data_IF_083645992022
#
_entry.id   IF_083645992022
#
_cell.length_a   1.000
_cell.length_b   1.000
_cell.length_c   1.000
_cell.angle_alpha   90.00
_cell.angle_beta   90.00
_cell.angle_gamma   90.00
#
_symmetry.space_group_name_H-M   'P 1'
#
loop_
_entity.id
_entity.type
_entity.pdbx_description
1 polymer ?
#
# COMPACT_ATOMS: atom_id res chain seq x y z
N UNK A 1 -10.73 22.96 2.35
CA UNK A 1 -11.36 21.68 2.83
C UNK A 1 -12.40 21.96 1.91
N UNK A 2 -12.86 20.59 2.12
CA UNK A 2 -14.35 20.44 0.92
C UNK A 2 -15.53 21.68 0.89
N UNK A 3 -15.90 21.80 2.72
CA UNK A 3 -16.73 22.43 2.91
C UNK A 3 -16.13 24.05 2.78
N UNK A 4 -14.96 24.81 2.50
CA UNK A 4 -14.43 26.01 2.58
C UNK A 4 -14.80 25.53 0.67
N UNK A 5 -14.60 25.35 0.22
CA UNK A 5 -14.49 25.28 -1.93
C UNK A 5 -15.82 25.61 -1.34
N UNK A 6 -17.14 25.03 -1.63
CA UNK A 6 -18.25 24.91 -1.27
C UNK A 6 -18.73 25.96 -0.88
N UNK A 7 -18.52 26.65 0.15
CA UNK A 7 -18.75 27.84 0.78
C UNK A 7 -18.54 29.35 -0.12
N UNK A 8 -17.46 28.77 -1.03
CA UNK A 8 -17.14 29.85 -2.37
C UNK A 8 -17.87 29.95 -3.60
N UNK A 9 -19.22 28.65 -3.53
CA UNK A 9 -19.50 28.53 -5.13
C UNK A 9 -20.81 29.00 -4.89
N UNK A 10 -21.25 29.90 -5.95
CA UNK A 10 -22.85 30.48 -6.35
C UNK A 10 -24.07 29.47 -5.81
N UNK A 11 -24.91 29.74 -5.38
CA UNK A 11 -26.43 28.88 -5.00
C UNK A 11 -26.35 27.74 -6.29
N UNK A 12 -26.14 28.93 -7.70
CA UNK A 12 -26.82 28.32 -8.70
C UNK A 12 -25.82 27.35 -9.01
N UNK A 13 -24.69 27.64 -8.66
CA UNK A 13 -23.29 25.99 -8.99
C UNK A 13 -23.32 25.46 -7.99
N UNK A 14 -23.78 25.04 -6.42
CA UNK A 14 -24.16 24.08 -5.58
C UNK A 14 -25.22 23.26 -5.86
N UNK A 15 -26.20 24.18 -6.92
CA UNK A 15 -27.43 23.23 -7.41
C UNK A 15 -26.90 22.28 -8.29
N UNK A 16 -25.86 23.26 -9.31
CA UNK A 16 -25.84 22.46 -10.21
C UNK A 16 -24.66 21.41 -10.39
N UNK A 17 -23.64 21.47 -9.19
CA UNK A 17 -22.80 20.57 -8.58
C UNK A 17 -22.90 19.68 -7.37
N UNK A 18 -24.53 19.56 -7.23
CA UNK A 18 -25.21 18.65 -5.91
C UNK A 18 -24.65 17.30 -6.17
N UNK A 19 -24.25 16.54 -7.67
CA UNK A 19 -24.00 15.43 -7.25
C UNK A 19 -22.43 14.91 -7.63
N UNK A 20 -21.89 15.89 -7.56
CA UNK A 20 -20.61 15.73 -7.33
C UNK A 20 -20.12 16.41 -5.69
N UNK A 21 -20.80 16.71 -5.43
CA UNK A 21 -20.52 17.40 -4.32
C UNK A 21 -20.69 16.19 -3.18
N UNK A 22 -21.60 15.15 -4.03
CA UNK A 22 -22.59 14.57 -2.50
C UNK A 22 -21.72 13.07 -3.30
N UNK A 23 -20.90 13.06 -4.14
CA UNK A 23 -20.35 11.93 -4.53
C UNK A 23 -19.27 11.99 -3.13
N UNK A 24 -18.99 10.77 -2.86
CA UNK A 24 -17.90 10.00 -2.20
C UNK A 24 -16.88 9.33 -3.53
N UNK A 25 -15.86 9.87 -3.32
CA UNK A 25 -15.11 8.88 -4.17
C UNK A 25 -15.28 7.28 -3.77
N UNK A 26 -15.30 6.39 -4.38
CA UNK A 26 -15.50 5.38 -4.71
C UNK A 26 -14.54 4.80 -3.89
N UNK A 27 -14.05 3.87 -3.08
CA UNK A 27 -12.75 3.31 -2.41
C UNK A 27 -12.62 2.68 -3.43
N UNK A 28 -11.68 2.43 -4.02
CA UNK A 28 -11.27 1.79 -5.19
C UNK A 28 -11.71 -0.20 -4.29
N UNK A 29 -12.53 -0.70 -5.65
CA UNK A 29 -12.67 -2.18 -5.22
C UNK A 29 -11.21 -2.93 -4.99
N UNK A 30 -11.14 -3.63 -4.00
CA UNK A 30 -9.96 -4.60 -3.42
C UNK A 30 -10.10 -5.26 -4.92
N UNK A 31 -9.10 -5.53 -5.40
CA UNK A 31 -8.76 -6.47 -6.85
C UNK A 31 -8.57 -7.71 -5.99
N UNK A 32 -10.32 -8.20 -5.47
CA UNK A 32 -10.16 -9.08 -4.36
C UNK A 32 -9.95 -10.40 -5.55
N UNK A 33 -8.63 -11.02 -5.37
CA UNK A 33 -8.47 -12.23 -5.93
C UNK A 33 -9.20 -13.50 -5.58
N UNK A 34 -9.27 -14.58 -5.94
CA UNK A 34 -9.76 -15.79 -5.42
C UNK A 34 -9.31 -15.91 -4.48
N UNK A 35 -9.91 -16.85 -3.33
CA UNK A 35 -9.45 -17.35 -1.82
C UNK A 35 -8.43 -17.78 -2.22
N UNK A 36 -6.89 -18.07 -1.49
CA UNK A 36 -5.68 -18.73 -1.98
C UNK A 36 -5.36 -19.40 -0.60
N UNK A 37 -4.41 -20.48 -0.67
CA UNK A 37 -4.59 -21.20 0.64
C UNK A 37 -3.20 -20.87 0.75
N UNK A 38 -2.64 -21.28 1.90
CA UNK A 38 -1.49 -20.69 1.97
C UNK A 38 -0.42 -21.89 1.47
N UNK A 39 0.46 -21.59 0.46
CA UNK A 39 1.33 -22.24 -0.09
C UNK A 39 2.85 -22.45 0.97
N UNK A 40 3.34 -21.40 1.73
CA UNK A 40 4.85 -21.64 2.63
C UNK A 40 4.95 -19.60 3.21
N UNK A 41 5.40 -20.21 4.30
CA UNK A 41 5.96 -18.82 5.60
C UNK A 41 7.03 -19.06 4.30
N UNK A 42 7.49 -17.71 3.49
CA UNK A 42 8.84 -17.37 2.88
C UNK A 42 9.38 -16.53 4.13
N UNK A 43 10.89 -17.07 4.19
CA UNK A 43 12.08 -16.19 4.04
C UNK A 43 12.47 -15.54 3.26
N UNK A 44 13.57 -14.60 3.69
CA UNK A 44 14.75 -14.08 2.67
C UNK A 44 15.50 -14.85 2.04
N UNK A 45 15.96 -15.70 2.99
CA UNK A 45 16.84 -16.64 1.83
C UNK A 45 16.08 -18.06 0.79
N UNK A 46 15.27 -18.38 1.41
CA UNK A 46 14.39 -19.05 0.30
C UNK A 46 14.03 -18.56 -0.90
N UNK A 47 14.20 -17.07 -1.30
CA UNK A 47 13.73 -16.31 -2.69
C UNK A 47 14.94 -15.57 -3.21
N UNK A 48 15.90 -14.86 -2.22
CA UNK A 48 16.92 -13.65 -2.78
C UNK A 48 17.92 -14.44 -3.40
N UNK A 49 18.23 -15.72 -3.51
CA UNK A 49 19.24 -16.84 -4.73
C UNK A 49 18.45 -16.58 -6.06
N UNK A 50 17.17 -16.51 -6.02
CA UNK A 50 16.34 -16.36 -7.58
C UNK A 50 16.25 -14.87 -8.03
N UNK A 51 16.27 -14.48 -7.16
CA UNK A 51 16.31 -13.12 -7.32
C UNK A 51 17.80 -12.52 -7.91
N UNK A 52 18.63 -12.85 -7.47
CA UNK A 52 20.37 -12.95 -7.96
C UNK A 52 20.75 -13.56 -9.14
N UNK A 53 19.85 -14.24 -9.48
CA UNK A 53 19.94 -15.03 -10.90
C UNK A 53 19.29 -14.54 -12.36
N UNK A 54 18.81 -13.65 -11.73
CA UNK A 54 18.11 -12.29 -12.78
C UNK A 54 16.57 -12.87 -12.85
N UNK A 55 16.04 -12.12 -12.71
CA UNK A 55 14.11 -12.20 -13.30
C UNK A 55 14.10 -11.79 -14.46
N UNK A 56 14.63 -13.25 -15.44
CA UNK A 56 14.19 -13.59 -17.07
C UNK A 56 12.87 -14.10 -17.05
N UNK A 57 12.20 -14.00 -18.11
CA UNK A 57 11.53 -14.26 -18.79
C UNK A 57 10.13 -14.57 -17.66
N UNK A 58 9.83 -13.62 -16.59
CA UNK A 58 8.61 -13.08 -16.29
C UNK A 58 7.67 -13.06 -16.77
N UNK A 59 6.13 -13.26 -16.28
CA UNK A 59 4.65 -12.80 -16.85
C UNK A 59 4.81 -11.37 -16.01
N UNK A 60 4.50 -10.22 -16.54
CA UNK A 60 4.39 -8.86 -16.32
C UNK A 60 2.53 -8.94 -15.89
N UNK A 61 2.03 -9.44 -16.64
CA UNK A 61 0.01 -9.57 -16.23
C UNK A 61 0.01 -10.30 -15.29
N UNK A 62 0.42 -11.35 -14.70
CA UNK A 62 0.24 -12.20 -13.61
C UNK A 62 1.32 -10.92 -12.48
N UNK A 63 2.20 -10.72 -12.12
CA UNK A 63 2.63 -9.74 -11.50
C UNK A 63 1.89 -8.87 -11.32
N UNK A 64 1.39 -7.89 -11.98
CA UNK A 64 0.08 -6.79 -11.62
C UNK A 64 -0.90 -7.55 -10.83
N UNK A 65 -1.26 -8.36 -11.63
CA UNK A 65 -2.22 -9.46 -10.52
C UNK A 65 -2.09 -9.53 -9.46
N UNK A 66 -1.32 -10.47 -9.26
CA UNK A 66 -0.13 -10.70 -8.08
C UNK A 66 -0.34 -9.40 -6.95
N UNK A 67 -0.11 -8.58 -7.31
CA UNK A 67 0.20 -6.86 -6.67
C UNK A 67 -1.14 -6.26 -6.01
N UNK A 68 -1.86 -7.06 -6.81
CA UNK A 68 -3.65 -6.40 -6.53
C UNK A 68 -4.38 -7.81 -4.94
N UNK A 69 -3.87 -9.10 -6.02
CA UNK A 69 -4.02 -10.38 -4.53
C UNK A 69 -3.73 -10.20 -3.39
N UNK A 70 -2.11 -10.07 -3.48
CA UNK A 70 -1.78 -9.84 -2.24
C UNK A 70 -2.13 -8.37 -1.25
N UNK A 71 -3.00 -7.49 -1.97
CA UNK A 71 -3.46 -6.19 -1.32
C UNK A 71 -3.06 -5.51 -1.19
N UNK A 72 -1.45 -4.79 -2.27
CA UNK A 72 -0.58 -4.41 -2.23
C UNK A 72 -1.38 -2.69 -2.37
N UNK A 73 -2.39 -2.92 -3.65
CA UNK A 73 -2.81 -1.44 -4.36
C UNK A 73 -4.11 -1.22 -2.86
N UNK A 74 -4.54 -2.07 -2.00
CA UNK A 74 -5.09 -1.11 -1.04
C UNK A 74 -4.68 -0.08 0.09
N UNK A 75 -3.35 -0.16 0.20
CA UNK A 75 -2.06 0.91 0.85
C UNK A 75 -1.39 1.61 -0.09
N UNK A 76 -0.86 1.10 -1.11
CA UNK A 76 0.28 1.26 -1.89
C UNK A 76 0.27 1.92 -3.29
N UNK A 77 0.43 2.91 -4.02
CA UNK A 77 0.38 3.40 -5.12
C UNK A 77 1.73 2.79 -5.87
N UNK A 78 1.16 2.25 -7.26
CA UNK A 78 1.53 1.68 -8.62
C UNK A 78 1.39 2.32 -9.73
N UNK A 79 1.98 2.88 -10.31
CA UNK A 79 1.79 3.58 -11.50
C UNK A 79 0.75 4.90 -11.17
N UNK A 80 -0.20 4.36 -12.10
CA UNK A 80 -1.91 4.88 -11.83
C UNK A 80 -2.79 4.51 -10.95
N UNK A 81 -2.49 3.24 -10.13
CA UNK A 81 -3.24 2.57 -9.73
C UNK A 81 -3.28 2.30 -7.79
N UNK A 82 -4.11 2.28 -7.10
CA UNK A 82 -4.11 1.99 -5.76
C UNK A 82 -3.88 2.96 -4.91
N UNK A 83 -4.14 2.51 -3.68
CA UNK A 83 -4.08 3.78 -2.30
C UNK A 83 -2.89 4.85 -1.95
N UNK A 84 -3.08 5.66 -0.79
CA UNK A 84 -2.10 6.40 -0.70
C UNK A 84 -2.15 6.52 0.91
N UNK A 85 -2.19 5.02 1.86
CA UNK A 85 -1.99 4.92 3.06
C UNK A 85 -0.18 4.70 3.20
N UNK A 86 0.23 3.65 2.14
CA UNK A 86 1.80 3.35 2.07
C UNK A 86 2.17 4.32 1.21
N UNK A 87 3.89 4.26 1.13
CA UNK A 87 4.47 4.94 -0.02
C UNK A 87 3.88 4.49 -1.52
N UNK A 88 4.60 5.65 -2.70
CA UNK A 88 4.42 4.97 -3.88
C UNK A 88 5.52 3.93 -4.29
N UNK A 89 5.50 3.47 -4.79
CA UNK A 89 6.02 1.85 -5.02
C UNK A 89 6.57 2.08 -6.38
N UNK A 90 5.96 2.88 -6.96
CA UNK A 90 6.24 2.86 -8.77
C UNK A 90 8.09 3.21 -8.56
N UNK A 91 8.44 4.15 -8.42
CA UNK A 91 9.63 3.85 -8.27
C UNK A 91 10.95 3.19 -6.99
N UNK A 92 10.25 2.07 -7.04
CA UNK A 92 11.05 1.30 -5.89
C UNK A 92 12.01 0.73 -6.40
N UNK A 93 11.95 -0.14 -7.80
CA UNK A 93 13.04 -0.99 -8.31
C UNK A 93 14.22 0.14 -9.14
N UNK A 94 14.02 1.52 -8.53
CA UNK A 94 15.59 2.59 -8.71
C UNK A 94 15.78 2.59 -7.41
N UNK A 95 15.40 2.21 -6.16
CA UNK A 95 15.69 3.05 -5.01
C UNK A 95 16.28 2.05 -4.56
N UNK A 96 15.55 0.26 -4.07
CA UNK A 96 16.20 -0.71 -3.61
C UNK A 96 16.61 -1.52 -4.47
N UNK A 97 17.36 -2.56 -3.98
CA UNK A 97 18.15 -3.84 -4.70
C UNK A 97 16.96 -4.64 -4.39
N UNK A 98 17.46 -5.96 -5.13
CA UNK A 98 16.32 -6.95 -5.24
C UNK A 98 15.80 -7.55 -3.87
N UNK A 99 17.06 -7.83 -3.01
CA UNK A 99 17.34 -8.19 -1.71
C UNK A 99 16.56 -7.64 -0.73
N UNK A 100 16.84 -6.26 -0.67
CA UNK A 100 16.23 -5.35 0.01
C UNK A 100 14.52 -5.06 0.03
N UNK A 101 14.07 -5.09 -1.22
CA UNK A 101 13.19 -4.71 -1.56
C UNK A 101 12.10 -5.94 -0.72
N UNK A 102 13.20 -7.34 -1.11
CA UNK A 102 12.12 -8.54 -1.04
C UNK A 102 11.99 -8.47 0.51
N UNK A 103 13.04 -7.92 1.71
CA UNK A 103 13.14 -8.43 2.83
C UNK A 103 12.02 -6.81 3.45
N UNK A 104 12.17 -5.92 2.83
CA UNK A 104 10.86 -4.74 3.70
C UNK A 104 9.31 -5.54 3.19
N UNK A 105 9.37 -6.44 2.00
CA UNK A 105 8.20 -7.38 1.91
C UNK A 105 7.78 -8.04 2.99
N UNK A 106 8.69 -8.99 3.52
CA UNK A 106 8.53 -10.25 4.18
C UNK A 106 9.15 -9.81 5.70
N UNK A 107 9.78 -9.07 6.11
CA UNK A 107 10.08 -8.30 7.31
C UNK A 107 9.44 -6.65 7.44
N UNK A 108 8.28 -6.34 7.15
CA UNK A 108 7.97 -5.00 6.87
C UNK A 108 8.18 -4.61 8.28
N UNK A 109 8.27 -4.55 9.54
CA UNK A 109 9.16 -4.17 11.04
C UNK A 109 10.06 -3.89 11.08
N UNK A 110 11.05 -4.18 10.13
CA UNK A 110 12.49 -4.61 10.19
C UNK A 110 13.24 -2.86 10.22
N UNK A 111 12.54 -2.09 9.00
CA UNK A 111 12.71 -0.97 9.08
C UNK A 111 11.98 -0.12 8.21
N UNK A 112 11.35 0.93 9.20
CA UNK A 112 10.00 1.48 9.23
C UNK A 112 10.26 3.00 8.87
N UNK A 113 10.01 3.24 7.61
CA UNK A 113 10.28 4.98 7.70
C UNK A 113 9.73 5.99 8.43
N UNK A 114 10.25 6.98 8.85
CA UNK A 114 9.69 8.26 9.95
C UNK A 114 8.22 8.39 9.38
N UNK A 115 8.04 8.44 8.07
CA UNK A 115 6.95 9.04 7.50
C UNK A 115 5.59 8.20 7.46
N UNK A 116 6.10 6.56 8.02
CA UNK A 116 4.67 5.84 7.75
C UNK A 116 4.92 5.27 9.09
N UNK A 117 5.86 5.42 10.49
CA UNK A 117 5.81 4.88 11.16
C UNK A 117 4.51 5.40 12.70
N UNK A 118 3.94 4.24 12.59
CA UNK A 118 2.82 4.19 13.82
C UNK A 118 3.41 4.94 14.85
N UNK A 119 2.24 5.74 15.58
CA UNK A 119 3.10 5.85 17.54
C UNK A 119 2.10 5.35 17.54
N UNK A 120 2.14 5.29 19.57
CA UNK A 120 1.62 4.67 20.45
C UNK A 120 1.39 5.85 21.39
N UNK A 121 0.16 6.29 21.53
CA UNK A 121 -0.79 7.17 22.70
C UNK A 121 -0.63 6.12 23.71
N UNK A 122 -0.28 6.98 24.98
CA UNK A 122 -1.18 6.44 25.73
C UNK A 122 -1.66 7.65 26.82
N UNK A 123 -2.61 7.38 26.80
CA UNK A 123 -3.99 8.76 27.96
C UNK A 123 -3.99 8.59 28.92
N UNK A 124 -3.82 9.75 29.80
CA UNK A 124 -4.33 9.97 31.27
C UNK A 124 -5.16 8.57 32.10
N UNK A 125 -6.27 8.10 31.40
CA UNK A 125 -7.17 7.13 31.67
C UNK A 125 -6.84 6.08 31.52
N UNK A 126 -5.81 5.38 30.77
CA UNK A 126 -5.14 4.12 30.58
C UNK A 126 -5.35 3.79 29.24
N UNK A 127 -6.31 4.69 28.42
CA UNK A 127 -6.52 3.85 26.81
C UNK A 127 -5.13 4.43 26.13
N UNK A 128 -5.09 2.90 25.55
CA UNK A 128 -3.74 3.57 24.27
C UNK A 128 -4.55 3.06 23.07
N UNK A 129 -3.94 4.54 21.91
CA UNK A 129 -4.38 4.44 20.65
C UNK A 129 -3.03 4.46 20.10
N UNK A 130 -3.22 3.50 19.00
CA UNK A 130 -1.84 2.95 18.02
C UNK A 130 -2.22 3.44 16.80
N UNK A 131 -1.10 4.16 15.84
CA UNK A 131 -2.25 4.60 14.45
C UNK A 131 -0.82 5.69 14.44
N UNK A 132 -0.95 6.46 12.97
CA UNK A 132 -0.51 7.36 12.35
C UNK A 132 -1.31 8.52 12.74
N UNK A 133 -0.54 9.85 13.37
CA UNK A 133 -1.01 11.22 12.92
C UNK A 133 -1.47 11.88 11.85
N UNK A 134 -2.50 12.12 11.48
CA UNK A 134 -2.29 12.31 9.89
C UNK A 134 -2.68 13.86 10.17
N UNK A 135 -2.95 14.51 10.82
CA UNK A 135 -3.29 16.22 11.31
C UNK A 135 -2.80 16.25 13.00
N UNK A 136 -2.60 17.73 13.15
CA UNK A 136 -2.83 18.27 14.57
C UNK A 136 -3.60 19.59 14.58
N UNK A 137 -4.17 19.51 15.32
CA UNK A 137 -4.71 21.32 15.32
C UNK A 137 -5.67 21.22 16.55
N UNK A 138 -5.45 22.54 17.10
CA UNK A 138 -6.10 22.96 17.87
C UNK A 138 -5.85 22.21 19.57
N UNK A 139 -4.92 21.80 19.36
CA UNK A 139 -4.32 20.79 20.67
C UNK A 139 -5.31 19.33 20.64
N UNK A 140 -5.55 18.73 18.94
CA UNK A 140 -6.63 17.52 18.98
C UNK A 140 -5.14 17.27 17.90
N UNK A 141 -5.15 16.21 18.09
CA UNK A 141 -4.67 14.84 17.05
C UNK A 141 -5.25 14.10 16.39
N UNK A 142 -5.38 14.18 15.16
CA UNK A 142 -6.26 13.18 14.58
C UNK A 142 -5.12 11.91 13.91
N UNK A 143 -5.58 10.86 14.35
CA UNK A 143 -5.36 9.62 14.44
C UNK A 143 -5.57 8.60 13.46
N UNK A 144 -5.15 7.88 12.68
CA UNK A 144 -5.92 6.84 11.53
C UNK A 144 -5.01 5.60 12.13
N UNK A 145 -5.68 4.71 12.43
CA UNK A 145 -6.09 3.71 13.54
C UNK A 145 -5.96 2.34 12.62
N UNK A 146 -6.72 2.74 11.16
CA UNK A 146 -7.08 1.28 10.34
C UNK A 146 -6.76 1.82 9.13
N UNK A 147 -5.65 1.03 8.27
CA UNK A 147 -4.99 1.47 7.31
C UNK A 147 -5.97 0.95 6.03
N UNK A 148 -6.95 0.39 6.25
CA UNK A 148 -8.41 -0.46 5.38
C UNK A 148 -9.09 0.53 5.45
N UNK A 149 -9.66 1.00 6.61
CA UNK A 149 -10.76 2.05 6.78
C UNK A 149 -9.95 3.42 7.00
N UNK A 150 -9.68 4.50 5.81
CA UNK A 150 -8.63 6.09 5.78
C UNK A 150 -10.34 6.57 6.57
N UNK A 151 -11.57 6.28 6.79
CA UNK A 151 -12.25 7.40 7.31
C UNK A 151 -12.37 7.21 8.59
N UNK A 152 -11.82 5.94 9.36
CA UNK A 152 -11.86 5.22 10.52
C UNK A 152 -10.92 6.64 11.66
N UNK A 153 -11.16 7.78 11.66
CA UNK A 153 -10.26 8.58 12.27
C UNK A 153 -10.50 8.83 13.55
N UNK A 154 -9.68 8.65 14.32
CA UNK A 154 -9.60 8.75 16.21
C UNK A 154 -9.04 9.85 16.24
N UNK A 155 -9.91 11.10 17.04
CA UNK A 155 -9.59 12.19 17.32
C UNK A 155 -8.69 12.29 18.87
N UNK A 156 -7.70 12.43 19.38
CA UNK A 156 -7.44 12.44 20.68
C UNK A 156 -6.73 13.74 20.85
N UNK A 157 -7.34 14.15 22.26
CA UNK A 157 -7.19 15.66 22.91
C UNK A 157 -5.69 15.40 23.57
N UNK A 158 -4.51 16.43 23.20
CA UNK A 158 -3.62 16.28 23.61
C UNK A 158 -2.73 16.42 24.97
N UNK A 159 -4.00 17.33 25.69
CA UNK A 159 -4.55 17.15 27.15
C UNK A 159 -4.44 15.92 28.04
N UNK A 160 -5.14 15.10 27.58
CA UNK A 160 -5.53 13.69 27.98
C UNK A 160 -4.18 12.75 27.61
N UNK A 161 -3.40 13.23 26.96
CA UNK A 161 -1.72 12.41 26.83
C UNK A 161 -1.14 12.31 27.73
N UNK A 162 -0.53 10.74 28.21
CA UNK A 162 0.14 10.72 29.49
C UNK A 162 1.56 10.17 28.37
N UNK A 163 2.07 10.09 27.10
CA UNK A 163 2.98 9.44 26.65
C UNK A 163 2.58 9.33 25.08
N UNK A 164 3.70 9.68 24.22
CA UNK A 164 3.72 9.03 22.87
C UNK A 164 5.22 8.70 22.63
N UNK A 165 5.02 6.94 21.84
CA UNK A 165 6.22 6.36 21.38
C UNK A 165 6.40 6.64 20.51
N UNK A 166 7.39 6.22 19.09
CA UNK A 166 7.38 5.74 17.92
C UNK A 166 6.75 3.77 18.28
N UNK A 167 6.30 3.23 17.48
CA UNK A 167 5.88 1.86 17.09
C UNK A 167 6.86 1.16 16.20
N UNK A 168 7.85 0.01 17.22
CA UNK A 168 8.47 -0.89 16.44
C UNK A 168 7.76 -1.88 15.80
N UNK A 169 6.23 -2.13 15.24
CA UNK A 169 5.64 -2.51 14.54
C UNK A 169 4.75 -2.04 13.49
N UNK A 170 5.39 -2.00 12.48
CA UNK A 170 4.84 -1.90 10.94
C UNK A 170 3.18 -1.96 10.60
N UNK A 171 2.79 -0.65 10.05
CA UNK A 171 1.45 -1.01 9.52
C UNK A 171 0.90 -1.69 8.52
N UNK A 172 2.21 -2.51 8.03
CA UNK A 172 1.82 -3.19 6.88
C UNK A 172 2.32 -4.36 7.04
N UNK A 173 1.08 -5.21 6.95
CA UNK A 173 0.83 -6.77 7.40
C UNK A 173 1.82 -7.62 7.26
N UNK A 174 2.49 -8.34 7.73
CA UNK A 174 3.25 -9.55 7.71
C UNK A 174 2.75 -10.63 6.93
N UNK A 175 3.48 -11.88 5.85
CA UNK A 175 2.82 -12.90 5.11
C UNK A 175 2.17 -12.45 4.10
N UNK A 176 1.99 -11.14 3.36
CA UNK A 176 1.51 -10.98 2.00
C UNK A 176 1.91 -11.65 1.11
N UNK A 177 2.99 -12.53 0.91
CA UNK A 177 3.21 -13.36 -0.29
C UNK A 177 2.98 -14.67 0.33
N UNK A 178 2.66 -15.48 1.26
CA UNK A 178 2.65 -16.92 1.98
C UNK A 178 1.38 -17.63 1.23
N UNK A 179 0.65 -16.96 0.17
CA UNK A 179 -0.55 -18.01 -0.45
C UNK A 179 0.39 -17.63 -2.00
N UNK A 180 1.39 -17.24 -2.13
CA UNK A 180 2.23 -17.59 -3.48
C UNK A 180 2.76 -18.29 -3.77
N UNK A 181 3.10 -18.84 -4.84
CA UNK A 181 4.21 -19.68 -5.45
C UNK A 181 5.37 -19.35 -5.82
N UNK A 182 7.07 -19.96 -5.33
CA UNK A 182 7.93 -19.25 -5.92
C UNK A 182 7.74 -18.50 -7.27
N UNK A 183 7.36 -19.03 -8.33
CA UNK A 183 7.53 -18.45 -9.58
C UNK A 183 6.25 -17.15 -9.46
N UNK A 184 5.19 -17.23 -9.09
CA UNK A 184 4.34 -16.12 -8.70
C UNK A 184 5.27 -15.11 -7.83
N UNK A 185 5.43 -15.12 -6.79
CA UNK A 185 6.81 -14.08 -6.02
C UNK A 185 7.79 -13.98 -7.17
N UNK A 186 8.56 -14.08 -7.99
CA UNK A 186 9.37 -13.96 -9.07
C UNK A 186 8.71 -12.91 -9.72
N UNK A 187 7.23 -13.12 -10.26
CA UNK A 187 6.61 -12.29 -11.20
C UNK A 187 6.23 -11.19 -10.83
N UNK A 188 6.12 -10.95 -9.04
CA UNK A 188 5.37 -9.99 -8.48
C UNK A 188 6.59 -9.37 -8.51
N UNK A 189 8.17 -9.68 -8.08
CA UNK A 189 9.26 -9.02 -7.55
C UNK A 189 9.70 -8.35 -9.32
N UNK A 190 9.16 -9.37 -9.91
CA UNK A 190 9.42 -8.23 -11.65
C UNK A 190 8.98 -7.16 -11.72
N UNK A 191 7.64 -7.31 -11.83
CA UNK A 191 6.41 -6.07 -11.57
C UNK A 191 7.10 -4.59 -10.83
N UNK A 192 7.23 -5.26 -9.54
CA UNK A 192 7.61 -4.09 -8.60
C UNK A 192 9.10 -3.59 -9.30
N UNK A 193 10.07 -4.67 -9.79
CA UNK A 193 11.81 -3.98 -10.00
C UNK A 193 11.22 -3.50 -11.32
N UNK A 194 10.55 -3.77 -12.66
CA UNK A 194 10.73 -2.88 -13.56
C UNK A 194 9.56 -1.53 -13.47
N UNK A 195 9.25 -1.13 -12.11
CA UNK A 195 8.56 0.10 -12.36
C UNK A 195 7.48 -0.28 -12.96
N UNK A 196 6.72 -0.99 -13.07
CA UNK A 196 5.82 -1.11 -14.26
C UNK A 196 5.73 -1.14 -15.86
N UNK A 197 7.07 -1.23 -16.19
CA UNK A 197 7.48 -0.56 -17.64
C UNK A 197 7.13 -1.92 -18.17
N UNK A 198 6.78 -2.90 -19.39
CA UNK A 198 6.22 -3.55 -19.83
C UNK A 198 7.51 -4.59 -20.46
N UNK A 199 8.22 -3.17 -21.29
CA UNK A 199 9.21 -2.84 -22.12
C UNK A 199 10.84 -3.57 -21.17
N UNK A 200 10.51 -4.28 -19.97
CA UNK A 200 12.11 -4.24 -19.24
C UNK A 200 12.39 -5.66 -19.72
N UNK A 201 13.71 -5.69 -19.46
CA UNK A 201 14.01 -7.17 -20.09
C UNK A 201 13.92 -8.47 -19.45
N UNK A 202 13.42 -8.29 -17.78
CA UNK A 202 12.90 -9.12 -17.23
C UNK A 202 11.28 -9.60 -18.03
N UNK A 203 10.84 -8.97 -18.92
CA UNK A 203 9.14 -10.12 -19.21
C UNK A 203 9.92 -10.60 -20.81
N UNK A 204 9.40 -11.83 -20.81
CA UNK A 204 9.28 -12.29 -22.18
C UNK A 204 8.40 -11.70 -23.20
N UNK A 205 9.20 -11.71 -25.05
CA UNK A 205 8.17 -11.15 -25.18
C UNK A 205 6.83 -11.92 -25.56
N UNK A 206 5.73 -11.07 -25.38
CA UNK A 206 4.80 -12.00 -25.56
C UNK A 206 4.87 -11.65 -27.47
N UNK A 207 5.42 -12.89 -28.20
CA UNK A 207 5.17 -13.28 -29.28
C UNK A 207 3.40 -13.05 -29.72
N UNK A 208 2.71 -12.01 -30.45
CA UNK A 208 1.45 -11.84 -30.22
C UNK A 208 1.06 -13.10 -31.06
N UNK A 209 0.37 -14.19 -31.07
CA UNK A 209 -0.22 -15.41 -31.20
C UNK A 209 -0.78 -14.65 -32.77
N UNK A 210 -0.40 -14.78 -34.07
CA UNK A 210 -1.27 -14.63 -34.80
C UNK A 210 -2.73 -15.41 -34.82
N UNK A 211 -3.69 -14.30 -34.72
CA UNK A 211 -4.90 -14.58 -34.87
C UNK A 211 -5.30 -14.80 -36.47
N UNK A 212 -5.21 -15.19 -36.70
CA UNK A 212 -5.42 -15.77 -38.00
C UNK A 212 -6.61 -15.64 -38.75
N UNK A 213 -7.39 -15.51 -39.53
CA UNK A 213 -8.80 -15.23 -40.36
C UNK A 213 -9.64 -16.33 -39.88
#
# INVERSE_FOLDING_TARGET
>A
MKSDAVATLSPKDQAQLQAILDARPAAPAPIAGKPRTLVKKWKLDDLAPQLAEGLKNRDFDRGRRLFGEANCFTCHRFTTEGGAQGPDLTGAGGRFNPRDLLESIITPSKEVSDQYQAIVIEQNDGKVVTGRIVNYNNDTMIVMTNMLDPNGLVNVNAKNVASIEKSNTSMMPEGLLDTLDQDEVLDLMAYLLSRGERSSTMFGVKTAEAKSP
#
